data_IF_903770832722
#
_entry.id   IF_903770832722
#
_cell.length_a   1.000
_cell.length_b   1.000
_cell.length_c   1.000
_cell.angle_alpha   90.00
_cell.angle_beta   90.00
_cell.angle_gamma   90.00
#
_symmetry.space_group_name_H-M   'P 1'
#
loop_
_entity.id
_entity.type
_entity.pdbx_description
1 polymer ?
#
# COMPACT_ATOMS: atom_id res chain seq x y z
N UNK A 1 51.87 -5.67 87.72
CA UNK A 1 51.55 -7.20 86.84
C UNK A 1 50.09 -7.05 86.71
N UNK A 2 49.15 -6.32 86.65
CA UNK A 2 47.78 -6.99 86.03
C UNK A 2 47.04 -6.49 85.04
N UNK A 3 47.36 -6.10 84.20
CA UNK A 3 46.42 -5.45 82.76
C UNK A 3 46.90 -6.37 81.67
N UNK A 4 47.74 -7.28 81.24
CA UNK A 4 48.01 -7.99 80.72
C UNK A 4 47.70 -9.05 80.93
N UNK A 5 47.49 -10.05 81.73
CA UNK A 5 46.28 -10.90 82.05
C UNK A 5 45.00 -11.20 81.58
N UNK A 6 44.32 -9.45 81.86
CA UNK A 6 42.60 -9.39 81.28
C UNK A 6 42.29 -10.02 79.76
N UNK A 7 43.45 -9.61 78.69
CA UNK A 7 43.34 -9.48 77.52
C UNK A 7 43.83 -10.69 77.13
N UNK A 8 44.58 -11.98 77.94
CA UNK A 8 44.23 -13.28 77.46
C UNK A 8 43.32 -14.34 77.98
N UNK A 9 42.49 -13.51 78.83
CA UNK A 9 41.35 -14.63 79.23
C UNK A 9 40.09 -14.29 78.22
N UNK A 10 39.49 -13.17 77.95
CA UNK A 10 38.87 -12.81 76.66
C UNK A 10 38.89 -13.66 75.68
N UNK A 11 39.89 -13.84 75.16
CA UNK A 11 40.49 -15.36 74.13
C UNK A 11 39.76 -16.35 74.10
N UNK A 12 39.66 -17.03 75.20
CA UNK A 12 38.64 -18.47 75.90
C UNK A 12 37.53 -18.57 76.36
N UNK A 13 36.58 -17.75 75.51
CA UNK A 13 35.36 -17.54 75.68
C UNK A 13 34.26 -16.60 74.52
N UNK A 14 34.44 -17.54 73.01
CA UNK A 14 33.11 -17.94 72.36
C UNK A 14 34.02 -19.24 71.66
N UNK A 15 33.50 -20.28 72.96
CA UNK A 15 32.95 -21.64 72.42
C UNK A 15 31.69 -21.70 72.07
N UNK A 16 31.29 -22.02 70.63
CA UNK A 16 29.91 -22.14 70.27
C UNK A 16 29.75 -22.59 69.00
N UNK A 17 29.88 -23.94 68.70
CA UNK A 17 29.14 -25.17 67.99
C UNK A 17 30.61 -26.32 68.21
N UNK A 18 30.14 -27.50 68.49
CA UNK A 18 31.11 -28.70 68.44
C UNK A 18 30.82 -29.29 66.76
N UNK A 19 31.94 -29.87 66.14
CA UNK A 19 31.64 -30.77 65.17
C UNK A 19 33.20 -31.41 64.24
N UNK A 20 33.93 -32.04 64.95
CA UNK A 20 34.80 -32.71 64.59
C UNK A 20 35.74 -32.13 63.67
N UNK A 21 37.13 -32.43 64.32
CA UNK A 21 38.23 -32.96 63.97
C UNK A 21 39.15 -32.29 62.58
N UNK A 22 40.40 -31.47 62.98
CA UNK A 22 40.97 -31.12 62.66
C UNK A 22 41.92 -30.15 63.28
N UNK A 23 43.20 -30.03 64.11
CA UNK A 23 43.97 -28.84 64.65
C UNK A 23 45.24 -28.49 63.34
N UNK A 24 44.61 -26.93 63.54
CA UNK A 24 45.25 -26.06 62.91
C UNK A 24 44.80 -25.34 61.85
N UNK A 25 44.21 -24.33 62.12
CA UNK A 25 43.82 -22.65 61.82
C UNK A 25 42.88 -22.36 62.58
N UNK A 26 43.32 -21.24 63.46
CA UNK A 26 42.79 -20.46 64.36
C UNK A 26 42.10 -19.48 63.19
N UNK A 27 40.73 -18.79 62.87
CA UNK A 27 40.84 -17.95 61.65
C UNK A 27 40.13 -17.12 62.96
N UNK A 28 41.23 -15.81 62.91
CA UNK A 28 41.11 -14.97 63.46
C UNK A 28 40.46 -13.51 62.50
N UNK A 29 39.21 -12.89 62.73
CA UNK A 29 38.51 -12.03 61.33
C UNK A 29 39.55 -10.67 61.75
N UNK A 30 40.33 -10.56 60.76
CA UNK A 30 40.65 -8.95 60.69
C UNK A 30 39.76 -7.69 60.98
N UNK A 31 38.68 -7.95 60.62
CA UNK A 31 37.40 -7.14 60.51
C UNK A 31 36.85 -6.98 61.96
N UNK A 32 36.50 -5.93 62.46
CA UNK A 32 35.53 -5.41 63.58
C UNK A 32 33.79 -6.00 63.50
N UNK A 33 33.55 -6.76 64.37
CA UNK A 33 32.40 -7.33 63.94
C UNK A 33 32.15 -8.65 63.33
N UNK A 34 33.00 -9.17 62.25
CA UNK A 34 33.51 -9.66 61.64
C UNK A 34 33.43 -11.60 61.50
N UNK A 35 32.94 -12.15 60.60
CA UNK A 35 32.45 -13.83 61.15
C UNK A 35 33.17 -14.36 59.71
N UNK A 36 34.52 -15.14 60.49
CA UNK A 36 35.43 -15.94 59.16
C UNK A 36 35.20 -17.45 59.94
N UNK A 37 35.22 -18.61 58.83
CA UNK A 37 34.81 -19.56 58.86
C UNK A 37 35.32 -20.59 58.11
N UNK A 38 36.29 -21.70 58.58
CA UNK A 38 37.15 -22.06 57.17
C UNK A 38 38.76 -22.04 56.80
N UNK A 39 39.38 -23.26 56.52
CA UNK A 39 41.01 -23.14 56.37
C UNK A 39 40.89 -21.53 54.88
N UNK A 40 41.73 -20.87 55.71
CA UNK A 40 42.54 -19.65 55.03
C UNK A 40 41.40 -18.94 54.34
N UNK A 41 40.25 -18.86 55.13
CA UNK A 41 39.01 -17.64 55.21
C UNK A 41 39.62 -16.34 55.48
N UNK A 42 39.19 -15.32 54.93
CA UNK A 42 39.42 -14.31 55.60
C UNK A 42 38.27 -12.96 55.51
N UNK A 43 37.67 -12.56 56.69
CA UNK A 43 37.13 -11.46 56.58
C UNK A 43 37.61 -10.19 57.09
N UNK A 44 38.82 -9.57 56.17
CA UNK A 44 39.13 -8.44 56.23
C UNK A 44 38.32 -7.09 56.62
N UNK A 45 36.94 -6.89 56.63
CA UNK A 45 36.37 -5.63 56.41
C UNK A 45 35.50 -5.76 57.70
N UNK A 46 35.04 -4.83 58.16
CA UNK A 46 34.03 -4.38 59.01
C UNK A 46 32.88 -5.16 58.97
N UNK A 47 31.90 -5.51 60.10
CA UNK A 47 30.85 -6.07 59.54
C UNK A 47 31.09 -6.97 58.67
N UNK A 48 32.08 -8.10 57.93
CA UNK A 48 32.26 -8.61 57.20
C UNK A 48 32.06 -10.33 57.12
N UNK A 49 31.93 -10.73 56.01
CA UNK A 49 31.56 -12.64 56.76
C UNK A 49 32.01 -13.44 55.87
N UNK A 50 32.92 -14.03 56.05
CA UNK A 50 33.91 -15.08 55.00
C UNK A 50 33.78 -16.22 55.45
N UNK A 51 32.51 -17.22 54.79
CA UNK A 51 32.66 -18.70 55.50
C UNK A 51 32.99 -19.65 53.95
N UNK A 52 33.96 -20.29 54.12
CA UNK A 52 34.29 -21.67 53.51
C UNK A 52 35.79 -21.18 53.16
N UNK A 53 36.34 -22.56 52.57
CA UNK A 53 38.23 -22.25 52.75
C UNK A 53 38.42 -21.61 51.34
N UNK A 54 39.74 -20.75 51.85
CA UNK A 54 39.68 -19.64 50.93
C UNK A 54 38.97 -18.50 50.81
N UNK A 55 37.71 -18.77 51.19
CA UNK A 55 36.80 -17.59 50.80
C UNK A 55 37.38 -16.02 51.40
N UNK A 56 37.46 -14.60 50.52
CA UNK A 56 37.53 -13.33 51.17
C UNK A 56 36.53 -12.48 51.08
N UNK A 57 36.49 -11.71 52.25
CA UNK A 57 35.26 -10.40 52.16
C UNK A 57 36.05 -9.61 53.01
N UNK A 58 36.47 -8.66 51.84
CA UNK A 58 38.03 -7.77 52.12
C UNK A 58 37.21 -6.44 52.16
N UNK A 59 35.96 -5.60 52.31
CA UNK A 59 35.66 -4.62 52.88
C UNK A 59 34.43 -4.96 53.82
N UNK A 60 34.28 -3.17 53.71
CA UNK A 60 32.60 -3.63 55.18
C UNK A 60 31.60 -3.78 54.57
N UNK A 61 31.02 -4.22 55.37
CA UNK A 61 29.35 -4.97 54.55
C UNK A 61 29.92 -6.20 53.92
N UNK A 62 30.67 -6.67 53.74
CA UNK A 62 31.03 -7.75 52.29
C UNK A 62 30.75 -9.19 53.11
N UNK A 63 30.12 -9.80 52.17
CA UNK A 63 30.09 -11.35 52.32
C UNK A 63 30.11 -12.09 51.62
N UNK A 64 31.02 -13.37 51.45
CA UNK A 64 31.81 -14.28 50.82
C UNK A 64 31.37 -15.52 51.65
N UNK A 65 30.21 -16.16 50.88
CA UNK A 65 29.93 -17.62 51.44
C UNK A 65 30.37 -18.73 50.16
N UNK A 66 31.46 -19.55 50.46
CA UNK A 66 32.29 -20.48 49.67
C UNK A 66 33.43 -20.98 49.02
N UNK A 67 33.51 -22.25 48.58
CA UNK A 67 35.27 -22.34 48.78
C UNK A 67 35.68 -21.47 47.45
N UNK A 68 37.06 -20.49 48.43
CA UNK A 68 37.23 -19.49 47.18
C UNK A 68 36.30 -18.36 47.10
N UNK A 69 35.33 -18.09 47.30
CA UNK A 69 33.99 -17.29 47.26
C UNK A 69 35.21 -15.72 47.26
N UNK A 70 35.05 -14.57 46.70
CA UNK A 70 35.85 -13.47 47.03
C UNK A 70 34.09 -12.11 46.30
N UNK A 71 34.01 -11.14 47.61
CA UNK A 71 33.71 -10.22 47.93
C UNK A 71 34.46 -9.04 48.13
N UNK A 72 35.16 -8.38 47.15
CA UNK A 72 36.11 -7.84 47.15
C UNK A 72 35.63 -6.25 47.73
N UNK A 73 35.06 -5.47 47.35
CA UNK A 73 34.45 -4.46 47.50
C UNK A 73 33.21 -4.09 48.80
N UNK A 74 32.86 -2.84 49.01
CA UNK A 74 31.88 -2.64 50.19
C UNK A 74 31.00 -3.07 49.62
N UNK A 75 29.69 -3.42 50.39
CA UNK A 75 28.55 -4.39 50.63
C UNK A 75 28.40 -5.33 49.57
N UNK A 76 29.52 -5.86 48.58
CA UNK A 76 29.49 -6.78 47.76
C UNK A 76 29.34 -8.02 48.34
N UNK A 77 28.72 -8.95 47.87
CA UNK A 77 28.15 -10.21 48.00
C UNK A 77 28.36 -11.31 46.48
N UNK A 78 29.46 -12.62 47.53
CA UNK A 78 29.62 -13.14 46.86
C UNK A 78 29.60 -14.60 47.52
N UNK A 79 28.47 -15.43 46.85
CA UNK A 79 27.96 -16.91 47.50
C UNK A 79 27.90 -18.05 46.18
N UNK A 80 28.94 -18.88 46.62
CA UNK A 80 28.80 -20.45 45.68
C UNK A 80 30.55 -20.19 45.75
N UNK A 81 31.04 -21.84 45.16
CA UNK A 81 31.96 -22.10 44.82
C UNK A 81 32.85 -20.73 43.62
N UNK A 82 33.79 -20.71 43.81
CA UNK A 82 34.56 -19.67 43.68
C UNK A 82 33.52 -18.72 42.67
N UNK A 83 32.51 -18.00 43.60
CA UNK A 83 31.83 -16.79 43.21
C UNK A 83 32.44 -15.64 43.14
N UNK A 84 32.51 -14.52 42.38
CA UNK A 84 33.78 -12.88 42.71
C UNK A 84 32.54 -11.64 42.41
N UNK A 85 32.75 -11.43 43.46
CA UNK A 85 31.38 -10.28 43.62
C UNK A 85 32.81 -8.65 43.40
N UNK A 86 33.00 -7.96 42.48
CA UNK A 86 34.09 -7.08 42.46
C UNK A 86 33.37 -5.50 42.06
N UNK A 87 32.40 -5.39 42.23
CA UNK A 87 31.32 -4.69 42.20
C UNK A 87 31.18 -3.81 43.92
N UNK A 88 31.11 -2.57 44.24
CA UNK A 88 30.23 -1.69 44.90
C UNK A 88 29.17 -2.35 45.29
N UNK A 89 28.43 -3.14 46.24
CA UNK A 89 27.01 -3.05 46.35
C UNK A 89 26.54 -4.31 45.08
N UNK A 90 27.31 -4.95 44.65
CA UNK A 90 27.20 -6.10 44.01
C UNK A 90 26.82 -7.50 43.99
N UNK A 91 25.90 -8.58 43.98
CA UNK A 91 25.69 -9.72 43.87
C UNK A 91 26.52 -10.97 42.88
N UNK A 92 26.76 -11.48 43.55
CA UNK A 92 27.39 -13.12 42.46
C UNK A 92 26.77 -14.00 43.35
N UNK A 93 25.94 -14.87 42.77
CA UNK A 93 25.46 -15.53 43.67
C UNK A 93 25.48 -17.15 42.62
N UNK A 94 26.10 -18.07 42.91
CA UNK A 94 26.19 -19.05 41.80
C UNK A 94 27.72 -19.81 41.72
N UNK A 95 28.06 -20.79 41.48
CA UNK A 95 29.16 -21.64 41.23
C UNK A 95 30.25 -20.75 39.82
N UNK A 96 31.10 -20.14 39.65
CA UNK A 96 31.71 -19.39 39.13
C UNK A 96 31.21 -18.13 38.73
N UNK A 97 30.01 -17.77 39.36
CA UNK A 97 29.87 -16.31 39.13
C UNK A 97 30.50 -15.13 38.86
N UNK A 98 30.42 -14.06 38.20
CA UNK A 98 31.34 -12.81 38.43
C UNK A 98 30.29 -11.61 38.53
N UNK A 99 30.57 -10.57 39.29
CA UNK A 99 29.78 -9.47 38.69
C UNK A 99 31.38 -8.28 38.90
N UNK A 100 31.55 -7.57 38.42
CA UNK A 100 32.52 -6.09 37.90
C UNK A 100 31.87 -4.68 38.45
N UNK A 101 30.66 -4.88 37.40
CA UNK A 101 29.77 -3.53 37.75
C UNK A 101 29.52 -3.06 39.60
N UNK A 102 29.45 -1.97 39.56
CA UNK A 102 28.90 -0.59 41.02
C UNK A 102 27.34 -1.68 40.73
N UNK A 103 26.31 -1.95 41.68
CA UNK A 103 25.28 -2.34 41.51
C UNK A 103 24.71 -3.06 40.73
N UNK A 104 25.82 -4.16 40.11
CA UNK A 104 25.70 -5.21 39.28
C UNK A 104 25.04 -6.51 40.16
N UNK A 105 23.98 -7.63 39.23
CA UNK A 105 23.53 -9.12 40.00
C UNK A 105 23.91 -9.70 39.07
N UNK A 106 24.55 -11.18 39.25
CA UNK A 106 24.60 -12.02 38.87
C UNK A 106 24.67 -13.27 39.61
N UNK A 107 23.23 -14.00 38.96
CA UNK A 107 22.50 -14.90 39.32
C UNK A 107 22.37 -16.20 38.86
N UNK A 108 23.54 -17.74 38.62
CA UNK A 108 23.51 -18.65 38.06
C UNK A 108 24.80 -19.24 38.41
N UNK A 109 25.22 -20.10 37.69
CA UNK A 109 26.28 -20.89 37.48
C UNK A 109 27.00 -20.21 36.42
N UNK A 110 28.27 -19.83 36.35
CA UNK A 110 28.85 -19.21 35.08
C UNK A 110 28.31 -17.40 34.83
N UNK A 111 27.56 -17.14 35.44
CA UNK A 111 27.29 -15.76 35.12
C UNK A 111 28.15 -14.89 34.81
N UNK A 112 28.15 -13.89 34.24
CA UNK A 112 28.39 -12.29 34.57
C UNK A 112 28.33 -11.27 34.52
N UNK A 113 28.15 -10.40 35.38
CA UNK A 113 27.40 -9.43 35.33
C UNK A 113 28.54 -7.65 35.35
N UNK A 114 28.98 -7.62 34.29
CA UNK A 114 30.28 -6.84 34.35
C UNK A 114 30.28 -4.86 34.07
N UNK A 115 28.94 -4.56 33.50
CA UNK A 115 28.35 -2.84 33.27
C UNK A 115 27.84 -2.62 34.46
N UNK A 116 27.66 -1.36 35.12
CA UNK A 116 27.11 -0.79 35.76
C UNK A 116 26.05 -0.81 36.09
N UNK A 117 25.87 -1.21 37.33
CA UNK A 117 23.87 -1.67 37.43
C UNK A 117 23.78 -2.85 36.96
N UNK A 118 24.36 -3.70 35.75
CA UNK A 118 23.57 -4.40 35.04
C UNK A 118 23.22 -5.98 35.63
N UNK A 119 22.46 -6.55 35.00
CA UNK A 119 21.50 -8.19 35.63
C UNK A 119 22.39 -8.99 34.76
N UNK A 120 22.62 -10.44 35.31
CA UNK A 120 22.87 -11.45 34.42
C UNK A 120 21.87 -12.90 35.44
N UNK A 121 21.17 -13.52 34.79
CA UNK A 121 20.08 -14.40 35.58
C UNK A 121 20.47 -15.55 34.31
N UNK A 122 20.55 -17.01 35.30
CA UNK A 122 20.91 -18.47 34.39
C UNK A 122 22.02 -18.24 34.23
N UNK A 123 21.91 -19.43 33.47
CA UNK A 123 23.37 -20.59 33.37
C UNK A 123 23.93 -19.77 32.01
N UNK A 124 25.37 -19.47 32.59
CA UNK A 124 25.87 -18.80 31.54
C UNK A 124 25.77 -17.44 31.20
N UNK A 125 24.56 -16.78 31.69
CA UNK A 125 24.29 -15.31 31.19
C UNK A 125 25.39 -14.14 31.71
N UNK A 126 25.19 -13.25 30.59
CA UNK A 126 26.31 -12.28 30.07
C UNK A 126 25.59 -10.66 30.53
N UNK A 127 25.57 -9.97 31.25
CA UNK A 127 25.34 -8.75 31.15
C UNK A 127 26.44 -7.66 31.01
N UNK A 128 26.81 -7.42 29.81
CA UNK A 128 28.40 -7.13 29.50
C UNK A 128 28.27 -5.23 29.73
N UNK A 129 27.38 -4.42 28.85
CA UNK A 129 27.07 -3.31 28.92
C UNK A 129 26.50 -2.50 30.35
N UNK A 130 26.64 -1.31 30.38
CA UNK A 130 26.31 -0.55 31.92
C UNK A 130 24.37 -0.73 31.10
N UNK A 131 23.91 -0.81 32.17
CA UNK A 131 22.35 -0.83 32.61
C UNK A 131 22.02 -2.20 31.41
N UNK A 132 22.34 -3.37 31.21
CA UNK A 132 22.42 -4.33 30.49
C UNK A 132 21.46 -5.37 31.32
N UNK A 133 20.53 -6.17 30.68
CA UNK A 133 19.76 -7.16 31.21
C UNK A 133 20.01 -8.63 30.54
N UNK A 134 21.07 -9.82 31.24
CA UNK A 134 20.25 -10.95 30.61
C UNK A 134 19.43 -11.49 31.15
N UNK A 135 18.65 -12.38 30.73
CA UNK A 135 17.50 -13.40 31.78
C UNK A 135 17.50 -14.40 30.32
N UNK A 136 17.81 -15.86 31.05
CA UNK A 136 18.08 -16.81 30.53
C UNK A 136 19.38 -17.67 30.53
N UNK A 137 19.42 -18.83 30.10
CA UNK A 137 20.48 -19.66 29.39
C UNK A 137 21.32 -19.15 28.46
N UNK A 138 22.68 -18.95 28.41
CA UNK A 138 23.70 -18.62 27.29
C UNK A 138 22.77 -16.62 27.28
N UNK A 139 22.08 -16.25 27.95
CA UNK A 139 21.33 -15.12 27.38
C UNK A 139 22.65 -13.94 27.33
N UNK A 140 23.33 -13.24 26.29
CA UNK A 140 24.15 -12.28 26.49
C UNK A 140 23.82 -10.89 26.02
N UNK A 141 23.40 -9.63 26.60
CA UNK A 141 23.48 -8.10 26.53
C UNK A 141 25.01 -7.21 26.47
N UNK A 142 25.12 -7.24 25.61
CA UNK A 142 26.38 -7.08 25.08
C UNK A 142 26.76 -5.38 25.60
N UNK A 143 25.32 -4.50 24.79
CA UNK A 143 25.64 -3.13 25.01
C UNK A 143 25.12 -1.93 25.76
N UNK A 144 25.23 -1.22 26.15
CA UNK A 144 24.61 -0.35 27.13
C UNK A 144 22.80 -0.22 27.17
N UNK A 145 22.17 -0.52 28.00
CA UNK A 145 20.80 -0.25 28.06
C UNK A 145 20.29 -1.34 27.41
N UNK A 146 20.46 -2.49 26.99
CA UNK A 146 20.16 -3.48 26.16
C UNK A 146 19.63 -4.46 27.28
N UNK A 147 18.68 -5.25 26.63
CA UNK A 147 18.02 -6.32 27.35
C UNK A 147 17.97 -7.94 26.39
N UNK A 148 18.55 -9.03 26.64
CA UNK A 148 18.43 -10.30 26.19
C UNK A 148 17.49 -11.24 27.06
N UNK A 149 16.35 -11.59 26.22
CA UNK A 149 15.52 -12.43 26.82
C UNK A 149 15.16 -13.82 26.88
N UNK A 150 15.88 -15.02 27.07
CA UNK A 150 15.31 -16.20 26.31
C UNK A 150 17.08 -16.58 26.39
N UNK A 151 17.04 -18.43 25.94
CA UNK A 151 17.52 -18.81 25.63
C UNK A 151 18.82 -18.60 24.36
N UNK A 152 20.28 -18.35 24.61
CA UNK A 152 21.08 -17.76 23.89
C UNK A 152 20.64 -16.52 23.03
N UNK A 153 19.79 -15.34 23.47
CA UNK A 153 19.08 -14.61 23.62
C UNK A 153 20.41 -13.03 23.36
N UNK A 154 20.60 -12.58 22.19
CA UNK A 154 21.79 -11.41 22.09
C UNK A 154 21.41 -10.29 21.95
N UNK A 155 21.46 -9.43 22.01
CA UNK A 155 21.21 -7.37 22.78
C UNK A 155 22.71 -6.98 22.09
N UNK A 156 23.09 -6.71 21.20
CA UNK A 156 24.22 -6.21 20.55
C UNK A 156 24.12 -4.50 19.92
N UNK A 157 23.11 -4.08 20.26
CA UNK A 157 22.86 -2.70 20.40
C UNK A 157 22.40 -1.80 21.09
N UNK A 158 22.33 -0.82 21.47
CA UNK A 158 22.51 0.19 22.39
C UNK A 158 20.88 0.61 22.22
N UNK A 159 19.86 0.22 23.32
CA UNK A 159 18.97 0.38 24.06
C UNK A 159 17.86 -1.11 23.13
N UNK A 160 18.56 -1.38 22.67
CA UNK A 160 17.75 -2.82 22.17
C UNK A 160 17.25 -4.04 23.06
N UNK A 161 15.99 -3.99 22.90
CA UNK A 161 15.16 -5.30 23.61
C UNK A 161 15.00 -6.35 22.47
N UNK A 162 16.02 -7.61 22.63
CA UNK A 162 16.34 -9.01 21.81
C UNK A 162 15.72 -10.07 22.85
N UNK A 163 14.71 -10.85 22.24
CA UNK A 163 14.20 -12.11 22.20
C UNK A 163 14.69 -13.22 20.97
N UNK A 164 15.55 -12.81 20.58
CA UNK A 164 15.92 -13.51 19.83
C UNK A 164 17.10 -14.08 19.53
N UNK A 165 18.09 -14.81 19.61
CA UNK A 165 19.31 -15.70 19.34
C UNK A 165 19.99 -15.55 18.46
N UNK A 166 21.25 -14.15 18.28
CA UNK A 166 21.96 -14.39 17.63
C UNK A 166 23.43 -14.68 17.02
N UNK A 167 24.03 -15.13 15.57
CA UNK A 167 24.97 -16.04 16.07
C UNK A 167 25.79 -15.26 14.83
N UNK A 168 25.59 -13.64 14.72
CA UNK A 168 26.82 -12.97 14.90
C UNK A 168 27.99 -13.40 16.02
N UNK A 169 28.82 -13.91 16.33
CA UNK A 169 30.41 -14.02 16.53
C UNK A 169 30.12 -15.16 18.11
N UNK A 170 29.71 -16.63 17.33
CA UNK A 170 29.76 -17.77 18.37
C UNK A 170 31.18 -17.80 18.38
N UNK A 171 32.00 -18.36 20.04
CA UNK A 171 33.21 -18.40 20.43
C UNK A 171 33.95 -19.57 19.88
N UNK A 172 33.15 -20.47 18.87
CA UNK A 172 33.39 -21.73 18.46
C UNK A 172 33.75 -21.95 16.92
N UNK A 173 34.22 -21.68 16.38
CA UNK A 173 34.21 -21.69 15.65
C UNK A 173 34.10 -23.62 14.53
N UNK A 174 33.24 -23.59 13.99
CA UNK A 174 32.77 -24.65 13.30
C UNK A 174 31.76 -25.16 13.55
N UNK A 175 30.39 -24.78 14.64
CA UNK A 175 28.59 -25.39 14.26
C UNK A 175 28.26 -24.14 14.10
N UNK A 176 27.34 -24.82 13.03
CA UNK A 176 26.70 -23.33 12.15
C UNK A 176 25.70 -23.37 13.51
N UNK A 177 25.05 -22.65 14.25
CA UNK A 177 24.38 -22.31 15.00
C UNK A 177 23.68 -21.39 13.96
N UNK A 178 21.91 -21.79 14.20
CA UNK A 178 21.06 -20.98 13.31
C UNK A 178 20.84 -19.77 14.56
N UNK A 179 20.21 -18.49 13.76
CA UNK A 179 19.78 -17.51 14.29
C UNK A 179 18.43 -18.55 14.60
N UNK A 180 17.66 -17.91 16.14
CA UNK A 180 16.54 -18.40 16.83
C UNK A 180 15.59 -17.20 17.01
N UNK A 181 14.20 -17.19 15.79
CA UNK A 181 13.62 -15.94 16.01
C UNK A 181 12.63 -16.82 16.81
N UNK A 182 11.89 -16.01 17.87
CA UNK A 182 10.67 -16.18 18.62
C UNK A 182 9.52 -15.15 18.29
N UNK A 183 8.29 -16.25 18.21
CA UNK A 183 7.24 -15.71 17.87
C UNK A 183 7.24 -14.93 19.47
N UNK A 184 6.22 -13.79 19.18
CA UNK A 184 5.78 -12.85 20.30
C UNK A 184 4.09 -13.22 20.09
N UNK A 185 3.62 -13.72 21.02
CA UNK A 185 1.77 -14.29 20.81
C UNK A 185 1.60 -13.04 22.13
N UNK A 186 -0.29 -13.57 21.91
CA UNK A 186 -1.24 -12.32 23.06
C UNK A 186 -0.48 -11.26 23.26
N UNK A 187 -0.14 -10.25 22.33
CA UNK A 187 -0.03 -8.89 22.26
C UNK A 187 -1.00 -8.71 21.66
N UNK A 188 -1.82 -7.41 22.72
CA UNK A 188 -2.87 -7.00 22.72
C UNK A 188 -2.48 -5.65 21.16
N UNK A 189 -4.01 -5.33 20.60
CA UNK A 189 -3.71 -4.49 19.38
C UNK A 189 -2.78 -3.21 19.98
N UNK A 190 -1.76 -2.46 19.31
CA UNK A 190 -1.44 -1.14 19.19
C UNK A 190 -2.33 -0.29 19.39
N UNK A 191 -2.37 1.11 20.33
CA UNK A 191 -3.07 2.04 19.60
C UNK A 191 -2.05 3.32 20.06
N UNK A 192 -1.43 3.39 20.36
CA UNK A 192 0.04 4.73 20.04
C UNK A 192 0.68 4.56 18.81
N UNK A 193 1.69 5.20 18.35
CA UNK A 193 2.82 5.21 17.46
C UNK A 193 3.42 4.39 17.63
N UNK A 194 4.21 3.95 18.60
CA UNK A 194 5.30 3.51 19.47
C UNK A 194 5.17 1.93 19.81
N UNK A 195 3.43 1.57 20.05
CA UNK A 195 2.90 0.13 20.19
C UNK A 195 3.79 -0.61 19.18
N UNK A 196 3.18 -2.46 19.52
CA UNK A 196 3.67 -3.43 18.55
C UNK A 196 2.63 -3.48 18.00
N UNK A 197 2.42 -3.76 16.65
CA UNK A 197 0.91 -4.09 15.55
C UNK A 197 0.78 -5.60 15.85
N UNK A 198 -0.38 -5.88 15.67
CA UNK A 198 -0.65 -7.75 15.92
C UNK A 198 -0.51 -7.53 14.29
N UNK A 199 -1.23 -9.24 14.19
CA UNK A 199 -0.92 -9.52 12.55
C UNK A 199 -2.53 -9.03 12.34
N UNK A 200 -3.40 -9.06 13.58
CA UNK A 200 -4.98 -8.52 12.87
C UNK A 200 -4.87 -7.34 12.42
N UNK A 201 -4.29 -6.56 13.24
CA UNK A 201 -4.42 -5.00 13.02
C UNK A 201 -3.89 -4.84 11.21
N UNK A 202 -2.61 -5.66 11.05
CA UNK A 202 -1.96 -5.79 9.92
C UNK A 202 -2.88 -5.70 8.86
N UNK A 203 -3.78 -7.30 9.23
CA UNK A 203 -4.67 -7.11 7.67
C UNK A 203 -6.01 -6.64 7.72
N UNK A 204 -6.56 -6.06 8.67
CA UNK A 204 -7.63 -5.39 8.90
C UNK A 204 -6.87 -3.81 7.86
N UNK A 205 -6.08 -3.09 8.38
CA UNK A 205 -5.40 -1.42 7.76
C UNK A 205 -5.10 -2.49 6.30
N UNK A 206 -4.50 -3.88 5.73
CA UNK A 206 -4.28 -3.97 4.71
C UNK A 206 -5.22 -4.29 3.34
N UNK A 207 -6.65 -4.93 4.13
CA UNK A 207 -8.29 -5.34 4.02
C UNK A 207 -8.59 -4.33 3.80
N UNK A 208 -8.53 -2.87 4.25
CA UNK A 208 -9.43 -1.60 3.92
C UNK A 208 -8.33 -0.95 2.80
N UNK A 209 -7.73 -1.38 2.68
CA UNK A 209 -6.61 -0.39 1.71
C UNK A 209 -6.87 -1.33 0.00
N UNK A 210 -6.94 -2.44 0.27
CA UNK A 210 -6.93 -3.75 -0.93
C UNK A 210 -8.61 -3.20 -1.56
N UNK A 211 -9.81 -2.46 -0.67
CA UNK A 211 -11.04 -2.76 -1.24
C UNK A 211 -11.51 -1.65 -1.82
N UNK A 212 -10.61 -0.25 -1.81
CA UNK A 212 -11.38 0.76 -2.10
C UNK A 212 -10.95 1.75 -2.77
N UNK A 213 -9.70 1.77 -3.64
CA UNK A 213 -8.45 2.47 -4.62
C UNK A 213 -8.61 1.89 -5.77
N UNK A 214 -8.75 2.54 -6.56
CA UNK A 214 -8.68 2.02 -8.17
C UNK A 214 -7.02 2.01 -8.51
N UNK A 215 -6.34 2.76 -7.44
CA UNK A 215 -4.89 2.45 -7.71
C UNK A 215 -4.38 1.18 -7.29
N UNK A 216 -5.29 0.46 -6.76
CA UNK A 216 -5.03 -1.22 -6.60
C UNK A 216 -4.83 -2.18 -7.29
N UNK A 217 -5.56 -1.40 -8.90
CA UNK A 217 -5.81 -2.30 -9.56
C UNK A 217 -4.27 -2.75 -10.52
N UNK A 218 -4.42 -3.69 -10.98
CA UNK A 218 -3.65 -4.24 -12.10
C UNK A 218 -3.90 -3.30 -13.32
N UNK A 219 -2.37 -3.10 -14.30
CA UNK A 219 -3.25 -2.14 -15.64
C UNK A 219 -4.35 -3.07 -16.54
N UNK A 220 -4.32 -4.09 -16.27
CA UNK A 220 -5.69 -5.24 -16.60
C UNK A 220 -6.89 -4.80 -15.69
N UNK A 221 -7.03 -5.00 -14.50
CA UNK A 221 -7.97 -3.95 -13.90
C UNK A 221 -8.96 -3.06 -14.22
N UNK A 222 -7.31 -1.87 -14.12
CA UNK A 222 -7.87 -0.32 -14.19
C UNK A 222 -8.46 -0.78 -16.34
N UNK A 223 -7.95 -1.23 -16.94
CA UNK A 223 -8.60 -1.71 -18.31
C UNK A 223 -9.76 -1.58 -18.03
N UNK A 224 -10.34 -2.99 -17.54
CA UNK A 224 -11.58 -3.37 -17.43
C UNK A 224 -12.75 -2.75 -17.24
N UNK A 225 -12.01 -1.77 -15.99
CA UNK A 225 -13.34 -0.75 -15.22
C UNK A 225 -13.25 0.33 -15.75
N UNK A 226 -12.15 1.15 -17.11
CA UNK A 226 -12.36 2.09 -17.90
C UNK A 226 -13.64 1.28 -19.02
N UNK A 227 -13.06 0.08 -19.42
CA UNK A 227 -14.22 -0.42 -20.32
C UNK A 227 -15.49 -0.17 -19.97
N UNK A 228 -15.90 -0.84 -18.87
CA UNK A 228 -17.17 -1.18 -17.99
C UNK A 228 -17.76 0.10 -17.64
N UNK A 229 -16.86 1.20 -17.08
CA UNK A 229 -17.27 2.74 -17.23
C UNK A 229 -17.96 3.40 -18.26
N UNK A 230 -16.90 2.98 -18.99
CA UNK A 230 -17.67 3.39 -21.14
C UNK A 230 -18.31 2.74 -21.41
N UNK A 231 -18.65 1.63 -21.28
CA UNK A 231 -19.97 0.91 -22.00
C UNK A 231 -20.88 1.05 -21.17
N UNK A 232 -21.19 1.42 -20.03
CA UNK A 232 -21.95 2.08 -18.84
C UNK A 232 -22.53 3.20 -19.03
N UNK A 233 -21.44 4.34 -19.43
CA UNK A 233 -22.01 5.33 -19.78
C UNK A 233 -22.61 5.33 -21.10
N UNK A 234 -22.07 4.87 -22.11
CA UNK A 234 -22.62 4.48 -23.25
C UNK A 234 -24.13 4.10 -23.03
N UNK A 235 -24.55 3.30 -22.51
CA UNK A 235 -25.64 2.77 -21.78
C UNK A 235 -26.78 3.46 -21.61
N UNK A 236 -26.18 4.04 -20.56
CA UNK A 236 -26.72 5.43 -20.08
C UNK A 236 -27.38 6.28 -20.72
N UNK A 237 -26.48 7.01 -21.70
CA UNK A 237 -25.81 7.87 -22.35
C UNK A 237 -27.37 7.28 -23.89
N UNK A 238 -27.39 6.24 -24.07
CA UNK A 238 -28.05 5.19 -24.86
C UNK A 238 -29.67 5.35 -24.43
N UNK A 239 -29.82 5.11 -23.59
CA UNK A 239 -31.17 4.57 -22.60
C UNK A 239 -31.72 5.66 -22.02
N UNK A 240 -30.73 6.87 -21.58
CA UNK A 240 -31.98 8.12 -20.85
C UNK A 240 -31.50 9.25 -22.14
N UNK A 241 -30.45 9.09 -22.09
CA UNK A 241 -30.33 10.50 -22.89
C UNK A 241 -30.50 10.58 -24.67
N UNK A 242 -30.73 9.42 -25.32
CA UNK A 242 -31.18 9.51 -26.43
C UNK A 242 -31.90 8.26 -26.88
N UNK A 243 -33.15 7.80 -25.85
CA UNK A 243 -34.40 7.18 -26.42
C UNK A 243 -35.30 7.51 -26.89
N UNK A 244 -35.47 8.92 -27.38
CA UNK A 244 -35.77 10.13 -28.42
C UNK A 244 -34.89 10.85 -28.58
N UNK A 245 -34.71 10.68 -29.89
CA UNK A 245 -34.04 11.49 -31.25
C UNK A 245 -32.78 11.74 -31.29
N UNK A 246 -31.87 10.98 -31.72
CA UNK A 246 -30.42 11.18 -32.46
C UNK A 246 -30.04 10.06 -32.23
N UNK A 247 -30.57 9.54 -34.18
CA UNK A 247 -29.76 8.14 -34.74
C UNK A 247 -28.58 8.93 -35.32
N UNK A 248 -27.42 7.98 -35.58
CA UNK A 248 -26.19 8.44 -36.09
C UNK A 248 -26.61 8.45 -37.78
N UNK A 249 -26.76 9.31 -39.00
CA UNK A 249 -26.61 8.77 -39.87
C UNK A 249 -26.34 9.90 -40.99
N UNK A 250 -25.42 9.58 -42.13
CA UNK A 250 -25.20 10.01 -42.98
C UNK A 250 -25.72 11.47 -43.75
N UNK A 251 -25.88 12.33 -43.88
CA UNK A 251 -26.94 13.42 -44.98
C UNK A 251 -26.31 12.94 -46.35
N UNK A 252 -27.25 12.28 -46.93
CA UNK A 252 -26.86 12.22 -48.43
C UNK A 252 -27.81 11.69 -49.52
N UNK A 253 -29.47 12.91 -49.02
CA UNK A 253 -30.56 12.86 -49.84
C UNK A 253 -30.90 14.12 -49.64
N UNK A 254 -30.94 14.51 -50.93
CA UNK A 254 -31.69 15.98 -51.62
C UNK A 254 -33.30 16.14 -51.19
N UNK A 255 -33.57 15.37 -50.14
CA UNK A 255 -35.48 15.82 -49.74
C UNK A 255 -35.21 15.10 -48.64
N UNK A 256 -35.79 15.71 -47.47
CA UNK A 256 -36.47 15.51 -46.09
C UNK A 256 -37.80 15.46 -45.76
N UNK A 257 -37.83 14.23 -45.71
CA UNK A 257 -39.64 14.17 -45.54
C UNK A 257 -39.94 13.34 -44.41
N UNK A 258 -40.56 14.83 -43.03
CA UNK A 258 -41.24 14.63 -42.06
C UNK A 258 -42.75 13.95 -42.40
N UNK A 259 -42.90 12.31 -41.52
CA UNK A 259 -44.28 12.81 -41.64
C UNK A 259 -44.64 12.27 -39.87
N UNK A 260 -45.86 12.90 -39.51
CA UNK A 260 -46.13 12.13 -38.04
C UNK A 260 -47.62 13.35 -38.18
N UNK A 261 -48.47 12.71 -36.86
CA UNK A 261 -49.79 13.60 -36.53
C UNK A 261 -49.94 14.22 -35.63
N UNK A 262 -48.54 14.92 -35.42
CA UNK A 262 -48.46 16.04 -34.18
C UNK A 262 -49.29 17.71 -34.33
N UNK A 263 -49.92 17.69 -33.54
CA UNK A 263 -50.88 18.87 -33.79
C UNK A 263 -49.62 20.12 -33.19
N UNK A 264 -49.06 21.53 -33.88
CA UNK A 264 -48.39 22.13 -33.69
C UNK A 264 -49.53 23.22 -32.91
N UNK A 265 -48.57 23.52 -31.86
CA UNK A 265 -49.24 24.55 -30.66
C UNK A 265 -48.16 25.96 -30.69
N UNK A 266 -48.47 27.04 -31.13
CA UNK A 266 -48.20 27.97 -31.52
C UNK A 266 -47.59 28.79 -32.71
N UNK A 267 -48.10 29.57 -33.12
CA UNK A 267 -47.65 30.59 -34.29
C UNK A 267 -46.71 29.80 -34.70
N UNK A 268 -46.81 29.53 -36.22
CA UNK A 268 -46.12 29.59 -37.12
C UNK A 268 -44.85 29.84 -37.67
N UNK A 269 -44.21 28.38 -38.04
CA UNK A 269 -42.71 29.09 -38.72
C UNK A 269 -42.96 28.28 -40.14
N UNK A 270 -43.46 29.58 -41.01
CA UNK A 270 -44.16 28.88 -42.44
C UNK A 270 -42.97 29.37 -42.82
N UNK A 271 -42.36 28.01 -43.68
CA UNK A 271 -41.48 28.05 -44.82
C UNK A 271 -43.20 28.14 -46.39
N UNK A 272 -42.84 29.44 -47.03
CA UNK A 272 -43.60 29.35 -48.25
C UNK A 272 -43.41 29.30 -49.87
N UNK A 273 -43.67 28.08 -50.02
CA UNK A 273 -43.44 27.72 -51.27
C UNK A 273 -44.46 28.27 -51.79
N UNK A 274 -44.64 29.18 -52.50
CA UNK A 274 -45.84 29.91 -52.90
C UNK A 274 -47.08 29.52 -53.49
N UNK A 275 -48.26 28.82 -53.37
CA UNK A 275 -49.20 28.37 -53.62
C UNK A 275 -50.03 27.07 -53.27
N UNK A 276 -49.69 26.54 -52.17
CA UNK A 276 -50.45 26.21 -50.80
C UNK A 276 -52.14 25.61 -51.21
N UNK A 277 -52.35 24.91 -52.58
CA UNK A 277 -53.28 24.72 -52.64
C UNK A 277 -53.70 23.69 -54.02
N UNK A 278 -53.88 22.26 -54.20
CA UNK A 278 -55.09 22.16 -55.12
C UNK A 278 -56.07 22.00 -55.57
N UNK A 279 -56.47 22.99 -56.41
CA UNK A 279 -58.03 23.43 -56.54
C UNK A 279 -58.15 22.86 -58.00
N UNK A 280 -59.64 22.87 -58.02
CA UNK A 280 -60.37 21.91 -58.89
C UNK A 280 -60.04 23.11 -60.62
N UNK A 281 -59.77 24.70 -60.45
CA UNK A 281 -58.96 24.94 -61.00
C UNK A 281 -57.62 24.95 -61.89
N UNK A 282 -56.72 24.56 -60.99
CA UNK A 282 -55.29 23.81 -61.15
C UNK A 282 -55.37 22.79 -61.66
N UNK A 283 -56.35 21.49 -61.14
CA UNK A 283 -56.44 20.01 -61.86
C UNK A 283 -56.53 20.96 -63.45
N UNK A 284 -57.97 21.58 -63.96
CA UNK A 284 -58.50 22.16 -64.82
C UNK A 284 -57.21 22.75 -65.77
N UNK A 285 -56.03 23.64 -65.46
CA UNK A 285 -55.00 24.10 -66.10
C UNK A 285 -54.12 23.45 -66.18
N UNK A 286 -53.95 22.20 -65.70
CA UNK A 286 -52.92 20.96 -65.84
C UNK A 286 -53.50 20.37 -66.96
N UNK A 287 -54.45 19.98 -66.98
CA UNK A 287 -55.76 18.96 -67.29
C UNK A 287 -55.59 19.65 -69.22
N UNK A 288 -55.52 21.05 -68.87
CA UNK A 288 -55.48 21.81 -70.75
C UNK A 288 -53.65 21.88 -70.85
N UNK A 289 -53.17 21.92 -70.02
CA UNK A 289 -51.61 21.78 -70.36
C UNK A 289 -51.12 20.89 -70.96
N UNK A 290 -51.88 19.53 -70.13
CA UNK A 290 -51.48 18.11 -70.79
C UNK A 290 -52.62 17.75 -72.26
N UNK A 291 -53.40 18.65 -71.81
CA UNK A 291 -54.26 18.10 -73.65
C UNK A 291 -53.89 19.40 -74.67
N UNK A 292 -53.16 20.86 -74.39
CA UNK A 292 -52.49 21.96 -75.03
C UNK A 292 -51.41 21.10 -75.83
N UNK A 293 -50.71 19.82 -74.96
CA UNK A 293 -49.57 19.56 -75.73
C UNK A 293 -50.06 18.23 -76.93
N UNK A 294 -50.72 17.61 -76.86
CA UNK A 294 -51.32 16.49 -77.67
C UNK A 294 -52.22 16.38 -79.01
N UNK A 295 -52.84 17.37 -79.27
CA UNK A 295 -52.74 17.99 -80.83
C UNK A 295 -52.15 18.80 -80.98
N UNK A 296 -51.58 19.01 -81.90
CA UNK A 296 -50.70 20.23 -82.59
C UNK A 296 -50.66 20.06 -84.17
N UNK A 297 -49.88 20.91 -84.86
CA UNK A 297 -49.92 21.39 -86.17
C UNK A 297 -49.41 19.75 -87.04
N UNK A 298 -48.87 19.21 -86.51
CA UNK A 298 -49.12 17.62 -87.58
C UNK A 298 -50.46 17.12 -87.60
N UNK A 299 -51.26 17.41 -86.82
CA UNK A 299 -52.79 16.07 -87.02
C UNK A 299 -53.69 17.37 -88.36
N UNK A 300 -53.28 18.92 -88.19
CA UNK A 300 -53.90 20.00 -89.13
C UNK A 300 -53.87 19.46 -90.46
N UNK A 301 -51.71 19.10 -90.42
CA UNK A 301 -51.38 19.19 -91.84
C UNK A 301 -51.45 18.21 -93.07
N UNK A 302 -52.41 16.47 -92.17
CA UNK A 302 -53.10 16.09 -93.26
C UNK A 302 -54.31 16.35 -93.71
N UNK A 303 -54.50 17.90 -93.59
CA UNK A 303 -55.99 18.04 -94.00
C UNK A 303 -55.98 19.77 -94.91
N UNK A 304 -55.13 19.62 -94.76
CA UNK A 304 -54.20 21.18 -95.89
C UNK A 304 -54.30 21.11 -97.15
N UNK A 305 -55.36 21.70 -98.23
CA UNK A 305 -54.81 21.82 -99.44
C UNK A 305 -53.49 22.15 -100.24
N UNK A 306 -53.15 21.28 -101.14
CA UNK A 306 -51.66 20.81 -101.27
C UNK A 306 -51.06 21.79 -102.64
N UNK A 307 -52.00 22.74 -103.26
CA UNK A 307 -51.51 23.64 -104.53
C UNK A 307 -51.74 24.76 -103.65
N UNK A 308 -50.32 25.50 -104.65
CA UNK A 308 -49.76 26.54 -104.45
C UNK A 308 -50.44 27.88 -105.59
N UNK A 309 -51.40 27.39 -106.53
CA UNK A 309 -51.83 27.52 -107.69
C UNK A 309 -51.95 29.20 -108.05
N UNK A 310 -53.37 29.74 -106.68
CA UNK A 310 -53.67 30.73 -106.44
C UNK A 310 -52.53 32.08 -105.70
N UNK A 311 -51.59 31.94 -105.13
CA UNK A 311 -50.71 32.48 -104.74
C UNK A 311 -49.55 33.59 -105.95
N UNK A 312 -49.92 34.70 -105.74
CA UNK A 312 -49.19 35.52 -106.67
C UNK A 312 -47.79 36.83 -106.13
N UNK A 313 -47.64 37.44 -107.11
CA UNK A 313 -47.00 38.79 -106.61
C UNK A 313 -46.28 38.97 -105.42
N UNK A 314 -46.48 40.31 -104.88
CA UNK A 314 -45.78 40.61 -103.45
C UNK A 314 -46.27 39.57 -102.60
N UNK A 315 -47.39 38.83 -102.53
CA UNK A 315 -47.90 37.64 -101.70
C UNK A 315 -46.72 36.09 -101.78
N UNK A 316 -46.16 36.28 -103.28
CA UNK A 316 -45.26 35.11 -103.24
C UNK A 316 -44.16 35.86 -102.78
N UNK A 317 -43.66 37.14 -103.08
CA UNK A 317 -42.48 37.39 -102.11
C UNK A 317 -42.67 37.58 -100.92
N UNK A 318 -43.44 37.89 -99.90
CA UNK A 318 -43.36 38.12 -98.78
C UNK A 318 -43.33 36.77 -98.28
N UNK A 319 -43.66 35.80 -98.75
CA UNK A 319 -43.82 34.18 -98.13
C UNK A 319 -42.55 33.28 -98.71
N UNK A 320 -42.03 33.85 -99.58
CA UNK A 320 -40.59 33.37 -99.87
C UNK A 320 -39.93 34.04 -99.27
N UNK A 321 -39.61 35.36 -98.72
CA UNK A 321 -38.44 35.89 -97.90
C UNK A 321 -38.54 35.27 -96.72
N UNK A 322 -39.70 34.84 -96.09
CA UNK A 322 -39.75 34.28 -95.03
C UNK A 322 -39.51 32.60 -94.67
N UNK A 323 -39.93 31.75 -95.90
CA UNK A 323 -39.75 30.47 -95.92
C UNK A 323 -39.05 29.85 -97.21
N UNK A 324 -38.57 30.52 -98.03
CA UNK A 324 -37.43 30.42 -99.23
C UNK A 324 -38.63 30.17 -100.35
N UNK A 325 -37.41 29.47 -101.10
CA UNK A 325 -37.94 29.65 -103.06
C UNK A 325 -37.77 28.23 -103.78
N UNK A 326 -38.20 27.15 -103.02
CA UNK A 326 -37.84 25.84 -103.47
C UNK A 326 -38.83 25.62 -104.54
N UNK A 327 -38.24 24.95 -105.47
CA UNK A 327 -39.19 23.90 -106.81
C UNK A 327 -39.20 22.47 -106.81
N UNK A 328 -40.82 22.10 -107.59
CA UNK A 328 -41.45 21.26 -106.99
C UNK A 328 -40.61 19.72 -107.63
N UNK A 329 -39.84 18.94 -107.23
CA UNK A 329 -39.67 17.68 -107.51
C UNK A 329 -39.63 16.82 -106.40
N UNK A 330 -39.86 14.98 -106.66
CA UNK A 330 -40.79 14.59 -105.85
C UNK A 330 -40.16 13.82 -104.61
N UNK A 331 -39.18 14.27 -104.09
CA UNK A 331 -38.78 13.71 -102.53
C UNK A 331 -38.11 14.77 -101.91
N UNK A 332 -38.54 16.17 -101.56
CA UNK A 332 -38.32 16.83 -100.25
C UNK A 332 -40.09 18.00 -99.68
N UNK A 333 -39.70 17.96 -98.65
CA UNK A 333 -40.56 18.00 -98.14
C UNK A 333 -40.65 20.35 -97.59
N UNK A 334 -41.24 20.51 -98.35
CA UNK A 334 -41.31 21.88 -98.02
C UNK A 334 -42.39 22.71 -98.39
N UNK A 335 -43.31 22.10 -98.85
CA UNK A 335 -44.83 23.06 -98.48
C UNK A 335 -44.90 23.37 -97.18
N UNK A 336 -45.46 25.11 -96.59
CA UNK A 336 -46.19 25.61 -95.82
C UNK A 336 -47.47 24.39 -94.95
N UNK A 337 -46.73 24.25 -94.31
CA UNK A 337 -47.56 22.96 -93.13
C UNK A 337 -48.17 23.28 -91.89
N UNK A 338 -49.33 23.08 -91.69
CA UNK A 338 -50.35 24.13 -90.71
C UNK A 338 -49.64 24.39 -89.65
N UNK A 339 -48.06 23.27 -89.25
CA UNK A 339 -47.32 24.27 -88.30
C UNK A 339 -47.30 25.95 -88.00
N UNK A 340 -46.39 26.29 -89.44
CA UNK A 340 -45.96 27.58 -89.60
C UNK A 340 -47.10 28.80 -89.41
N UNK A 341 -48.86 28.20 -89.88
CA UNK A 341 -49.64 28.75 -89.71
C UNK A 341 -50.42 28.79 -87.99
N UNK A 342 -50.06 27.88 -87.20
CA UNK A 342 -50.23 27.40 -85.87
C UNK A 342 -49.58 28.81 -85.05
N UNK A 343 -47.85 29.07 -85.27
CA UNK A 343 -47.35 29.39 -84.96
C UNK A 343 -47.33 31.12 -84.89
N UNK A 344 -47.59 31.82 -85.90
CA UNK A 344 -48.22 32.80 -86.31
C UNK A 344 -49.77 33.13 -85.81
N UNK A 345 -50.45 32.10 -85.46
CA UNK A 345 -51.82 32.47 -84.56
C UNK A 345 -51.42 32.50 -82.89
N UNK A 346 -50.26 31.72 -82.30
CA UNK A 346 -50.43 31.93 -81.21
C UNK A 346 -50.04 33.18 -80.67
N UNK A 347 -49.28 34.40 -80.68
CA UNK A 347 -49.28 35.20 -80.52
C UNK A 347 -50.59 36.54 -80.47
N UNK A 348 -51.64 35.96 -80.52
CA UNK A 348 -53.01 36.66 -80.55
C UNK A 348 -54.25 36.41 -79.45
#
# INVERSE_FOLDING_TARGET
MNKILRNSIVAAIVLGTVGTSSFYNYTYAKGEDAVEEGNGAKANGKLSVAIGGLAKAQNEDSIAIGYCALAQNEYAMALGYNSIAKGEKSIAAGVNSETKGRFSVALGNATAANGYGSMALGFASHALGDHSEAFGENAAAFSKSSVAIGYGSKANDEYEFSVGKDVTNGWYEGYPEEAIYRRITHVADGVKDHDAVTVEQLNSKLGNKLNLNLDNLTTAGTSKVKTLAGEQITATVTQDFVTEKVKKGTLTSDTLNVKGTGKLVGSDLKIDLKDGSVTKGKLSNDLQTEIKGKANASDLSAYAKTDATNIKGESLTKWQSVLGNGTITEKNKGLVTGGKVYEALKGK
#
